data_IF_007818412615
#
_entry.id   IF_007818412615
#
_cell.length_a   1.000
_cell.length_b   1.000
_cell.length_c   1.000
_cell.angle_alpha   90.00
_cell.angle_beta   90.00
_cell.angle_gamma   90.00
#
_symmetry.space_group_name_H-M   'P 1'
#
loop_
_entity.id
_entity.type
_entity.pdbx_description
1 polymer ?
#
# COMPACT_ATOMS: atom_id res chain seq x y z
N UNK A 1 23.95 -28.52 -32.89
CA UNK A 1 23.48 -26.51 -33.13
C UNK A 1 23.44 -25.93 -31.48
N UNK A 2 23.86 -24.92 -31.46
CA UNK A 2 23.71 -23.87 -29.98
C UNK A 2 22.68 -23.95 -29.47
N UNK A 3 21.79 -23.97 -28.82
CA UNK A 3 20.75 -23.66 -28.55
C UNK A 3 20.37 -22.01 -28.41
N UNK A 4 19.54 -21.40 -29.40
CA UNK A 4 19.52 -19.31 -29.49
C UNK A 4 18.89 -19.08 -27.55
N UNK A 5 19.79 -18.55 -27.47
CA UNK A 5 19.57 -17.79 -26.24
C UNK A 5 19.52 -16.24 -26.13
N UNK A 6 17.84 -15.54 -25.74
CA UNK A 6 17.63 -14.74 -24.85
C UNK A 6 17.75 -13.85 -23.71
N UNK A 7 17.66 -12.94 -23.01
CA UNK A 7 18.17 -12.63 -22.19
C UNK A 7 16.56 -11.24 -21.88
N UNK A 8 15.76 -11.35 -20.69
CA UNK A 8 14.98 -10.66 -20.96
C UNK A 8 15.49 -9.88 -19.29
N UNK A 9 15.88 -9.01 -19.07
CA UNK A 9 16.63 -8.35 -17.94
C UNK A 9 16.14 -6.68 -17.78
N UNK A 10 14.95 -6.14 -18.23
CA UNK A 10 14.43 -5.01 -18.39
C UNK A 10 12.94 -4.82 -18.37
N UNK A 11 12.16 -3.74 -18.51
CA UNK A 11 10.78 -3.60 -18.81
C UNK A 11 10.53 -4.69 -20.35
N UNK A 12 9.20 -4.94 -20.07
CA UNK A 12 8.39 -5.72 -21.09
C UNK A 12 7.65 -4.03 -21.71
N UNK A 13 7.42 -3.93 -23.04
CA UNK A 13 6.86 -2.67 -23.61
C UNK A 13 7.59 -2.31 -24.37
N UNK A 14 7.09 -1.23 -25.00
CA UNK A 14 7.14 -0.55 -26.12
C UNK A 14 8.32 -0.02 -25.93
N UNK A 15 9.38 0.29 -25.08
CA UNK A 15 10.79 1.15 -24.67
C UNK A 15 11.89 -0.67 -24.40
N UNK A 16 11.49 -1.67 -24.56
CA UNK A 16 11.89 -2.72 -24.29
C UNK A 16 12.12 -4.14 -25.03
N UNK A 17 11.41 -4.82 -24.00
CA UNK A 17 10.96 -6.35 -24.68
C UNK A 17 9.75 -6.38 -25.43
N UNK A 18 9.72 -5.74 -26.63
CA UNK A 18 8.49 -5.50 -27.05
C UNK A 18 8.19 -6.54 -27.71
N UNK A 19 6.61 -7.03 -27.96
CA UNK A 19 5.71 -7.73 -28.66
C UNK A 19 6.06 -7.85 -30.10
N UNK A 20 6.86 -6.80 -30.57
CA UNK A 20 7.24 -7.36 -32.19
C UNK A 20 8.55 -7.18 -32.10
N UNK A 21 9.91 -7.25 -30.95
CA UNK A 21 10.76 -7.77 -30.63
C UNK A 21 11.06 -9.13 -30.70
N UNK A 22 10.07 -9.38 -29.49
CA UNK A 22 10.26 -10.76 -29.34
C UNK A 22 9.26 -11.69 -30.45
N UNK A 23 8.20 -11.29 -31.34
CA UNK A 23 8.08 -11.95 -32.55
C UNK A 23 9.20 -12.13 -33.71
N UNK A 24 10.10 -11.24 -33.51
CA UNK A 24 11.37 -11.26 -34.58
C UNK A 24 12.29 -11.66 -34.19
N UNK A 25 12.70 -11.73 -33.05
CA UNK A 25 13.51 -12.92 -32.53
C UNK A 25 13.02 -14.16 -32.86
N UNK A 26 11.69 -14.71 -32.18
CA UNK A 26 11.29 -16.31 -32.61
C UNK A 26 11.47 -16.55 -34.45
N UNK A 27 10.91 -15.53 -35.02
CA UNK A 27 10.76 -15.84 -36.21
C UNK A 27 12.53 -16.12 -36.78
N UNK A 28 13.35 -15.63 -36.42
CA UNK A 28 15.07 -15.37 -36.78
C UNK A 28 15.61 -17.24 -36.25
N UNK A 29 14.93 -17.80 -34.90
CA UNK A 29 14.92 -18.80 -34.12
C UNK A 29 14.89 -20.07 -35.18
N UNK A 30 13.62 -19.56 -35.71
CA UNK A 30 12.86 -20.57 -36.91
C UNK A 30 11.87 -21.71 -35.71
N UNK A 31 11.61 -22.78 -35.89
CA UNK A 31 11.26 -24.19 -34.67
C UNK A 31 12.33 -24.59 -34.09
N UNK A 32 13.70 -24.20 -33.76
CA UNK A 32 14.68 -24.55 -33.18
C UNK A 32 14.17 -24.56 -31.68
N UNK A 33 15.03 -24.77 -30.40
CA UNK A 33 14.49 -24.94 -29.27
C UNK A 33 15.36 -23.59 -29.13
N UNK A 34 14.56 -23.36 -27.80
CA UNK A 34 14.82 -21.48 -27.62
C UNK A 34 15.04 -21.66 -25.81
N UNK A 35 15.67 -21.11 -25.48
CA UNK A 35 16.16 -20.66 -23.76
C UNK A 35 16.34 -19.57 -23.81
N UNK A 36 15.07 -18.65 -22.83
CA UNK A 36 15.07 -17.37 -22.59
C UNK A 36 15.36 -17.16 -20.63
N UNK A 37 16.10 -16.57 -20.29
CA UNK A 37 16.64 -15.90 -19.37
C UNK A 37 15.81 -14.61 -18.93
N UNK A 38 15.36 -14.99 -17.86
CA UNK A 38 14.25 -13.62 -17.39
C UNK A 38 14.66 -13.11 -15.83
N UNK A 39 14.72 -11.79 -16.21
CA UNK A 39 15.22 -11.82 -14.50
C UNK A 39 14.59 -9.82 -14.65
N UNK A 40 13.14 -10.12 -14.58
CA UNK A 40 12.22 -8.48 -14.80
C UNK A 40 10.97 -8.47 -13.97
N UNK A 41 11.60 -6.79 -13.71
CA UNK A 41 9.75 -6.25 -12.54
C UNK A 41 8.82 -6.49 -13.52
N UNK A 42 8.52 -6.80 -15.09
CA UNK A 42 7.62 -6.62 -15.15
C UNK A 42 6.81 -5.61 -16.23
N UNK A 43 6.13 -5.14 -16.65
CA UNK A 43 5.71 -3.74 -17.76
C UNK A 43 4.29 -4.11 -18.33
N UNK A 44 4.38 -3.73 -19.78
CA UNK A 44 2.80 -3.48 -20.19
C UNK A 44 2.19 -5.49 -20.74
N UNK A 45 0.94 -5.08 -19.92
CA UNK A 45 -0.26 -6.11 -19.95
C UNK A 45 -0.37 -6.35 -21.33
N UNK A 46 -0.52 -5.56 -22.00
CA UNK A 46 -0.74 -6.02 -23.67
C UNK A 46 0.86 -6.68 -24.15
N UNK A 47 1.49 -6.45 -24.01
CA UNK A 47 2.60 -7.09 -25.02
C UNK A 47 3.00 -8.27 -23.93
N UNK A 48 2.82 -8.14 -22.89
CA UNK A 48 3.15 -9.37 -22.17
C UNK A 48 2.10 -10.70 -22.20
N UNK A 49 0.73 -10.41 -22.87
CA UNK A 49 -0.14 -11.23 -23.60
C UNK A 49 -0.08 -11.47 -24.66
N UNK A 50 0.76 -11.01 -25.68
CA UNK A 50 1.13 -11.11 -26.95
C UNK A 50 2.22 -12.01 -27.20
N UNK A 51 3.34 -11.65 -26.15
CA UNK A 51 4.37 -12.93 -26.12
C UNK A 51 4.06 -13.77 -25.55
N UNK A 52 2.85 -14.23 -24.38
CA UNK A 52 2.92 -15.44 -24.19
C UNK A 52 1.97 -15.92 -25.20
N UNK A 53 1.39 -15.52 -26.42
CA UNK A 53 0.49 -16.30 -27.14
C UNK A 53 2.31 -16.76 -28.21
N UNK A 54 2.76 -15.64 -28.36
CA UNK A 54 3.91 -16.37 -29.40
C UNK A 54 4.77 -17.39 -28.60
N UNK A 55 5.15 -17.38 -27.74
CA UNK A 55 6.00 -18.34 -26.89
C UNK A 55 4.82 -19.68 -26.79
N UNK A 56 3.67 -19.79 -26.93
CA UNK A 56 2.80 -21.12 -27.15
C UNK A 56 2.42 -21.61 -28.23
N UNK A 57 2.72 -20.42 -29.13
CA UNK A 57 2.67 -20.53 -30.78
C UNK A 57 4.05 -21.41 -31.15
N UNK A 58 5.11 -20.98 -30.90
CA UNK A 58 6.55 -21.46 -30.93
C UNK A 58 6.53 -22.89 -30.27
N UNK A 59 6.22 -22.82 -28.91
CA UNK A 59 5.90 -24.46 -28.67
C UNK A 59 7.41 -24.73 -28.05
N UNK A 60 8.50 -24.54 -28.52
CA UNK A 60 9.68 -25.05 -28.18
C UNK A 60 10.36 -23.63 -27.11
N UNK A 61 9.66 -23.21 -25.92
CA UNK A 61 10.23 -22.08 -25.13
C UNK A 61 10.57 -23.02 -24.18
N UNK A 62 11.70 -23.12 -23.61
CA UNK A 62 12.51 -22.70 -21.90
C UNK A 62 12.68 -21.65 -21.38
N UNK A 63 11.83 -21.30 -20.40
CA UNK A 63 12.36 -19.86 -19.43
C UNK A 63 13.08 -20.56 -18.53
N UNK A 64 14.38 -19.51 -17.77
CA UNK A 64 15.04 -19.54 -17.02
C UNK A 64 14.77 -18.09 -16.32
N UNK A 65 13.93 -18.29 -15.00
CA UNK A 65 14.08 -17.39 -13.81
C UNK A 65 15.29 -17.18 -12.99
N UNK A 66 15.85 -15.72 -13.09
CA UNK A 66 16.87 -15.46 -12.11
C UNK A 66 16.14 -14.14 -11.61
N UNK A 67 16.78 -13.98 -10.84
CA UNK A 67 17.00 -12.52 -9.93
C UNK A 67 15.05 -12.49 -9.26
N UNK A 68 14.93 -11.41 -9.81
CA UNK A 68 13.55 -10.85 -9.33
C UNK A 68 12.77 -10.80 -10.46
N UNK A 69 11.70 -12.00 -10.22
CA UNK A 69 10.79 -12.36 -11.23
C UNK A 69 9.22 -11.40 -10.92
N UNK A 70 8.74 -10.47 -11.43
CA UNK A 70 7.25 -9.84 -11.24
C UNK A 70 6.14 -9.83 -12.10
N UNK A 71 4.80 -9.64 -11.93
CA UNK A 71 4.17 -8.81 -13.01
C UNK A 71 4.03 -9.78 -14.14
N UNK A 72 4.12 -8.50 -15.10
CA UNK A 72 4.22 -9.05 -16.67
C UNK A 72 5.22 -9.99 -17.24
N UNK A 73 6.05 -9.74 -16.56
CA UNK A 73 7.32 -11.27 -16.46
C UNK A 73 7.50 -12.11 -16.33
N UNK A 74 6.17 -12.19 -14.91
CA UNK A 74 5.50 -13.92 -15.00
C UNK A 74 4.69 -14.48 -15.20
N UNK A 75 3.94 -13.41 -15.75
CA UNK A 75 2.69 -13.88 -16.97
C UNK A 75 3.42 -13.95 -18.56
N UNK A 76 4.44 -13.78 -18.79
CA UNK A 76 4.68 -14.42 -20.37
C UNK A 76 5.22 -15.89 -19.98
N UNK A 77 5.53 -16.13 -18.67
CA UNK A 77 6.01 -17.38 -18.82
C UNK A 77 4.97 -18.28 -18.77
N UNK A 78 3.91 -18.45 -18.46
CA UNK A 78 2.91 -19.32 -18.68
C UNK A 78 2.61 -19.85 -20.18
N UNK A 79 3.03 -19.19 -21.07
CA UNK A 79 3.34 -19.33 -22.49
C UNK A 79 4.24 -20.20 -22.71
N UNK A 80 5.28 -20.34 -21.77
CA UNK A 80 6.31 -21.63 -22.74
C UNK A 80 6.40 -22.86 -22.16
N UNK A 81 6.71 -23.85 -23.03
CA UNK A 81 6.88 -25.37 -22.65
C UNK A 81 7.15 -26.19 -21.28
N UNK A 82 8.62 -24.69 -20.76
CA UNK A 82 8.54 -25.07 -19.48
C UNK A 82 9.58 -23.74 -18.58
N UNK A 83 8.84 -23.99 -17.39
CA UNK A 83 10.08 -22.77 -16.78
C UNK A 83 10.30 -23.69 -15.57
N UNK A 84 11.39 -22.74 -15.87
CA UNK A 84 12.58 -23.46 -14.37
C UNK A 84 12.95 -21.89 -13.87
N UNK A 85 13.21 -21.92 -12.08
CA UNK A 85 13.78 -20.72 -11.34
C UNK A 85 14.82 -21.13 -11.22
N UNK A 86 15.85 -20.22 -10.81
CA UNK A 86 16.98 -20.56 -9.91
C UNK A 86 16.52 -20.30 -8.07
N UNK A 87 17.41 -20.92 -7.26
CA UNK A 87 16.93 -21.44 -5.91
C UNK A 87 16.76 -20.44 -5.56
N UNK A 88 17.49 -19.56 -5.84
CA UNK A 88 18.15 -18.04 -5.45
C UNK A 88 16.96 -16.88 -5.69
N UNK A 89 15.99 -17.25 -6.39
CA UNK A 89 15.08 -16.37 -7.36
C UNK A 89 13.87 -16.25 -6.58
N UNK A 90 13.19 -15.17 -7.16
CA UNK A 90 11.98 -14.79 -6.47
C UNK A 90 10.54 -14.39 -7.81
N UNK A 91 9.67 -14.72 -6.94
CA UNK A 91 8.37 -14.48 -7.81
C UNK A 91 7.24 -14.02 -7.50
N UNK A 92 6.58 -12.73 -8.59
CA UNK A 92 5.13 -12.14 -7.68
C UNK A 92 4.67 -12.01 -8.31
N UNK A 93 3.51 -12.01 -8.52
CA UNK A 93 1.68 -11.38 -9.30
C UNK A 93 1.02 -11.20 -8.30
N UNK A 94 1.02 -10.11 -8.49
CA UNK A 94 -0.18 -8.94 -7.97
C UNK A 94 -1.43 -8.22 -8.69
N UNK A 95 -1.95 -7.48 -8.62
CA UNK A 95 -3.48 -7.19 -9.95
C UNK A 95 -3.54 -6.04 -10.70
N UNK A 96 -3.95 -6.23 -11.71
CA UNK A 96 -3.49 -5.24 -12.71
C UNK A 96 -3.04 -3.58 -12.44
N UNK A 97 -2.18 -2.93 -12.30
CA UNK A 97 -2.20 -1.53 -12.29
C UNK A 97 -2.39 -0.92 -13.54
N UNK A 98 -2.80 0.41 -13.61
CA UNK A 98 -2.67 1.55 -14.19
C UNK A 98 -2.08 2.35 -13.66
N UNK A 99 -1.32 3.74 -14.41
CA UNK A 99 -1.19 4.72 -14.28
C UNK A 99 -2.12 5.77 -13.47
N UNK A 100 -2.39 6.58 -12.48
CA UNK A 100 -3.05 7.47 -12.59
C UNK A 100 -2.69 8.92 -12.06
N UNK A 101 -3.42 9.92 -12.88
CA UNK A 101 -2.62 11.09 -12.38
C UNK A 101 -3.50 12.06 -12.87
N UNK A 102 -4.05 12.61 -11.83
CA UNK A 102 -5.04 13.89 -11.52
C UNK A 102 -4.36 14.76 -10.77
N UNK A 103 -4.37 15.69 -11.13
CA UNK A 103 -3.20 17.32 -10.28
C UNK A 103 -4.00 18.30 -11.00
N UNK A 104 -4.54 19.47 -10.41
CA UNK A 104 -5.26 20.84 -10.68
C UNK A 104 -5.91 20.92 -9.79
N UNK A 105 -6.34 22.63 -10.06
CA UNK A 105 -7.20 22.88 -9.12
C UNK A 105 -9.19 22.16 -9.72
N UNK A 106 -9.49 21.52 -9.16
CA UNK A 106 -10.80 20.84 -9.46
C UNK A 106 -11.94 21.84 -9.01
N UNK A 107 -12.66 22.13 -9.61
CA UNK A 107 -14.72 22.49 -9.08
C UNK A 107 -15.26 21.07 -8.57
N UNK A 108 -16.11 21.08 -8.06
CA UNK A 108 -17.21 20.19 -8.13
C UNK A 108 -17.60 19.05 -9.24
N UNK A 109 -17.92 19.96 -10.36
CA UNK A 109 -18.26 18.95 -11.23
C UNK A 109 -16.91 18.35 -12.40
N UNK A 110 -16.08 18.82 -11.89
CA UNK A 110 -14.55 18.43 -12.49
C UNK A 110 -14.21 17.31 -11.61
N UNK A 111 -14.62 16.77 -9.93
CA UNK A 111 -14.10 15.98 -9.35
C UNK A 111 -15.15 15.03 -9.71
N UNK A 112 -16.48 15.41 -9.62
CA UNK A 112 -17.23 14.37 -10.11
C UNK A 112 -17.06 13.73 -11.48
N UNK A 113 -16.60 14.28 -12.23
CA UNK A 113 -16.11 13.58 -13.69
C UNK A 113 -14.74 12.72 -13.85
N UNK A 114 -13.68 13.03 -13.24
CA UNK A 114 -13.17 12.61 -12.61
C UNK A 114 -13.24 11.00 -12.00
N UNK A 115 -14.20 11.08 -10.73
CA UNK A 115 -14.39 10.55 -10.42
C UNK A 115 -15.07 9.01 -11.03
N UNK A 116 -15.88 9.52 -11.91
CA UNK A 116 -16.59 8.58 -13.37
C UNK A 116 -15.57 7.96 -13.74
N UNK A 117 -14.43 8.69 -14.37
CA UNK A 117 -13.45 8.12 -14.75
C UNK A 117 -12.54 7.01 -14.67
N UNK A 118 -12.15 7.35 -13.20
CA UNK A 118 -11.61 6.39 -12.58
C UNK A 118 -12.68 5.35 -12.01
N UNK A 119 -13.46 5.16 -11.85
CA UNK A 119 -15.13 4.14 -11.80
C UNK A 119 -14.69 3.42 -12.56
N UNK A 120 -15.20 3.87 -14.01
CA UNK A 120 -15.07 2.67 -15.28
C UNK A 120 -13.47 2.47 -15.75
N UNK A 121 -12.56 2.89 -15.27
CA UNK A 121 -11.00 2.21 -15.33
C UNK A 121 -10.93 1.35 -14.00
N UNK A 122 -11.24 1.29 -13.14
CA UNK A 122 -11.57 0.49 -11.82
C UNK A 122 -12.41 -0.90 -12.58
N UNK A 123 -12.83 -0.66 -13.32
CA UNK A 123 -14.28 -1.73 -13.41
C UNK A 123 -13.54 -2.10 -14.64
N UNK A 124 -12.55 -1.50 -15.66
CA UNK A 124 -11.71 -2.43 -16.89
C UNK A 124 -10.56 -3.20 -16.31
N UNK A 125 -10.09 -2.76 -15.10
CA UNK A 125 -8.93 -3.42 -14.69
C UNK A 125 -9.20 -4.56 -13.71
N UNK A 126 -10.70 -4.65 -13.25
CA UNK A 126 -10.80 -5.79 -12.78
C UNK A 126 -11.43 -6.99 -13.86
N UNK A 127 -11.74 -6.51 -14.64
CA UNK A 127 -11.82 -7.58 -15.97
C UNK A 127 -10.37 -8.54 -16.53
N UNK A 128 -9.42 -6.91 -16.89
CA UNK A 128 -7.82 -7.81 -17.04
C UNK A 128 -7.82 -8.59 -15.57
N UNK A 129 -7.71 -8.07 -14.56
CA UNK A 129 -7.21 -8.50 -13.10
C UNK A 129 -7.51 -10.46 -13.42
N UNK A 130 -9.26 -10.58 -13.46
CA UNK A 130 -10.04 -11.55 -13.34
C UNK A 130 -9.21 -12.50 -14.98
N UNK A 131 -9.25 -12.02 -15.55
CA UNK A 131 -8.21 -12.71 -17.03
C UNK A 131 -6.89 -13.11 -16.36
N UNK A 132 -6.40 -12.25 -16.35
CA UNK A 132 -5.00 -12.89 -15.28
C UNK A 132 -4.98 -14.07 -14.83
N UNK A 133 -5.52 -13.84 -13.61
CA UNK A 133 -5.97 -14.95 -12.99
C UNK A 133 -6.53 -16.30 -13.23
N UNK A 134 -7.19 -16.59 -14.26
CA UNK A 134 -7.50 -17.52 -14.73
C UNK A 134 -6.12 -18.23 -15.50
N UNK A 135 -5.64 -17.67 -16.01
CA UNK A 135 -4.17 -17.65 -16.64
C UNK A 135 -3.47 -18.53 -15.74
N UNK A 136 -2.85 -18.43 -14.69
CA UNK A 136 -2.14 -18.38 -13.31
C UNK A 136 -2.63 -19.70 -13.08
N UNK A 137 -4.37 -19.73 -12.59
CA UNK A 137 -4.89 -20.91 -12.40
C UNK A 137 -4.87 -22.06 -13.43
N UNK A 138 -5.21 -21.57 -14.52
CA UNK A 138 -4.74 -22.90 -15.68
C UNK A 138 -3.46 -23.46 -15.55
N UNK A 139 -2.62 -22.55 -15.04
CA UNK A 139 -0.69 -23.01 -15.36
C UNK A 139 -0.40 -23.93 -13.54
N UNK A 140 -1.49 -23.43 -12.73
CA UNK A 140 -0.97 -24.01 -11.25
C UNK A 140 -2.07 -24.97 -11.12
N UNK A 141 -3.14 -24.95 -11.73
CA UNK A 141 -4.17 -25.73 -11.12
C UNK A 141 -5.06 -25.43 -10.39
N UNK A 142 -4.92 -24.53 -9.52
CA UNK A 142 -4.98 -23.43 -8.58
C UNK A 142 -6.67 -23.22 -8.80
N UNK A 143 -8.18 -22.61 -7.86
CA UNK A 143 -8.87 -22.52 -7.30
C UNK A 143 -8.41 -20.66 -8.57
N UNK A 144 -9.33 -20.18 -9.73
CA UNK A 144 -8.80 -18.50 -9.61
C UNK A 144 -9.39 -18.37 -8.55
N UNK A 145 -10.01 -18.46 -7.09
CA UNK A 145 -10.05 -16.88 -6.21
C UNK A 145 -8.95 -17.13 -5.24
N UNK A 146 -8.38 -18.25 -5.27
CA UNK A 146 -7.01 -18.65 -4.45
C UNK A 146 -5.71 -17.55 -5.39
N UNK A 147 -6.14 -17.68 -6.24
CA UNK A 147 -5.12 -16.80 -7.38
C UNK A 147 -5.15 -15.26 -6.88
N UNK A 148 -6.66 -14.80 -7.32
CA UNK A 148 -7.02 -13.17 -6.90
C UNK A 148 -6.83 -13.61 -5.24
N UNK A 149 -6.32 -13.89 -4.26
CA UNK A 149 -6.17 -13.85 -2.44
C UNK A 149 -4.98 -13.63 -2.76
N UNK A 150 -3.96 -14.37 -3.64
CA UNK A 150 -2.59 -14.10 -3.60
C UNK A 150 -1.74 -12.86 -4.38
N UNK A 151 -2.83 -12.68 -5.87
CA UNK A 151 -2.46 -11.20 -6.47
C UNK A 151 -2.95 -10.02 -5.56
N UNK A 152 -3.57 -10.25 -4.44
CA UNK A 152 -3.83 -9.03 -3.22
C UNK A 152 -2.88 -9.06 -2.72
N UNK A 153 -2.51 -9.86 -1.88
CA UNK A 153 -1.24 -10.07 -1.03
C UNK A 153 0.12 -9.23 -1.16
N UNK A 154 0.05 -9.48 -3.21
CA UNK A 154 1.44 -8.96 -3.13
C UNK A 154 2.32 -9.11 -2.91
N UNK A 155 2.76 -10.17 -2.47
CA UNK A 155 4.10 -10.93 -1.58
C UNK A 155 4.95 -11.89 -2.51
N UNK A 156 6.39 -11.70 -2.35
CA UNK A 156 7.71 -12.48 -3.02
C UNK A 156 7.25 -13.58 -2.19
N UNK A 157 7.63 -14.73 -3.57
CA UNK A 157 7.33 -16.26 -3.51
C UNK A 157 8.83 -16.45 -3.62
N UNK A 158 9.36 -17.46 -2.67
CA UNK A 158 10.84 -17.95 -3.29
C UNK A 158 10.61 -18.82 -4.51
N UNK A 159 11.77 -19.53 -4.30
CA UNK A 159 11.64 -20.82 -5.88
C UNK A 159 10.73 -21.89 -5.59
N UNK A 160 11.03 -22.28 -4.08
CA UNK A 160 10.03 -23.26 -3.97
C UNK A 160 8.69 -23.07 -3.24
N UNK A 161 8.28 -22.30 -2.95
CA UNK A 161 6.71 -21.31 -2.84
C UNK A 161 6.45 -21.25 -4.39
N UNK A 162 7.06 -20.58 -5.33
CA UNK A 162 6.81 -20.44 -6.68
C UNK A 162 6.21 -22.18 -7.28
N UNK A 163 7.28 -23.03 -6.85
CA UNK A 163 7.09 -23.94 -7.10
C UNK A 163 6.14 -25.11 -6.99
N UNK A 164 5.75 -25.03 -5.59
CA UNK A 164 4.39 -25.39 -4.63
C UNK A 164 3.12 -24.53 -5.49
N UNK A 165 3.37 -23.68 -5.67
CA UNK A 165 2.29 -23.13 -6.20
C UNK A 165 1.66 -23.78 -7.57
N UNK A 166 2.52 -24.18 -8.34
CA UNK A 166 2.54 -24.60 -9.32
C UNK A 166 2.67 -23.96 -10.75
N UNK A 167 3.39 -22.49 -10.27
CA UNK A 167 3.87 -21.98 -11.70
C UNK A 167 5.32 -21.88 -11.85
N UNK A 168 5.60 -22.44 -11.97
CA UNK A 168 7.07 -22.85 -12.47
C UNK A 168 7.57 -24.73 -12.10
N UNK A 169 8.18 -25.47 -13.34
CA UNK A 169 7.95 -26.53 -13.59
C UNK A 169 9.27 -27.44 -13.13
N UNK A 170 10.62 -26.99 -12.48
CA UNK A 170 11.45 -26.94 -11.73
C UNK A 170 12.40 -25.85 -11.06
N UNK A 171 13.11 -26.63 -10.38
CA UNK A 171 13.81 -25.68 -9.54
C UNK A 171 15.41 -26.07 -9.68
N UNK A 172 16.36 -25.20 -10.12
CA UNK A 172 17.78 -24.97 -10.43
C UNK A 172 18.56 -24.88 -9.15
N UNK A 173 19.31 -25.35 -8.75
CA UNK A 173 20.57 -24.80 -8.35
C UNK A 173 21.80 -23.95 -8.97
N UNK A 174 21.65 -22.45 -8.87
CA UNK A 174 23.04 -21.94 -9.56
C UNK A 174 24.34 -22.32 -9.25
N UNK A 175 25.35 -21.95 -10.05
CA UNK A 175 26.50 -22.49 -9.43
C UNK A 175 27.58 -21.52 -8.68
N UNK A 176 26.70 -19.78 -8.37
CA UNK A 176 26.73 -18.89 -7.54
C UNK A 176 25.80 -18.38 -7.23
N UNK A 177 25.88 -18.45 -5.96
CA UNK A 177 24.97 -17.63 -5.15
C UNK A 177 24.94 -15.99 -5.15
N UNK A 178 23.95 -15.13 -6.23
CA UNK A 178 24.51 -13.69 -5.90
C UNK A 178 23.77 -13.74 -4.45
N UNK A 179 23.60 -12.49 -3.30
CA UNK A 179 22.97 -12.04 -2.79
C UNK A 179 22.73 -10.56 -3.31
N UNK A 180 21.21 -10.25 -3.55
CA UNK A 180 20.12 -9.42 -4.56
C UNK A 180 19.72 -8.40 -3.89
N UNK A 181 20.15 -8.63 -2.94
CA UNK A 181 18.94 -7.90 -1.51
C UNK A 181 20.34 -6.55 -0.98
N UNK A 182 21.99 -6.47 -1.30
CA UNK A 182 22.72 -5.74 -1.35
C UNK A 182 23.26 -4.59 -2.78
N UNK A 183 21.71 -5.10 -3.22
CA UNK A 183 21.96 -4.25 -4.68
C UNK A 183 21.19 -2.67 -4.77
N UNK A 184 21.50 -1.19 -4.52
CA UNK A 184 20.77 -0.37 -4.35
C UNK A 184 19.67 0.00 -5.33
N UNK A 185 20.48 -0.29 -6.46
CA UNK A 185 19.41 0.00 -7.58
C UNK A 185 18.79 -1.32 -7.94
N UNK A 186 18.64 -2.35 -7.35
CA UNK A 186 17.04 -3.11 -7.38
C UNK A 186 16.02 -2.42 -6.17
N UNK A 187 16.19 -2.12 -4.81
CA UNK A 187 15.44 -1.36 -4.33
C UNK A 187 14.77 0.04 -4.62
N UNK A 188 15.62 0.37 -5.55
CA UNK A 188 15.18 2.07 -6.74
C UNK A 188 14.27 1.50 -7.39
N UNK A 189 14.16 0.28 -8.39
CA UNK A 189 13.75 -0.05 -9.58
C UNK A 189 12.45 -0.91 -8.92
N UNK A 190 12.28 -1.46 -7.50
CA UNK A 190 11.26 -2.15 -6.97
C UNK A 190 10.06 -0.99 -6.73
N UNK A 191 11.33 0.43 -6.30
CA UNK A 191 9.97 1.57 -5.76
C UNK A 191 9.27 2.05 -6.99
N UNK A 192 10.37 2.12 -8.31
CA UNK A 192 9.63 2.56 -9.45
C UNK A 192 8.52 1.42 -10.13
N UNK A 193 8.68 0.25 -9.77
CA UNK A 193 7.98 -0.55 -10.17
C UNK A 193 6.49 -0.43 -8.87
N UNK A 194 6.46 -0.09 -8.20
CA UNK A 194 5.36 0.21 -6.96
C UNK A 194 5.18 -1.21 -6.71
N UNK A 195 6.59 -2.06 -6.46
CA UNK A 195 6.82 -3.66 -5.84
C UNK A 195 6.86 -3.76 -4.26
N UNK A 196 6.64 -4.42 -3.60
CA UNK A 196 7.03 -4.43 -2.18
C UNK A 196 8.65 -5.02 -1.99
N UNK A 197 9.51 -4.13 -1.09
CA UNK A 197 10.64 -4.27 -0.67
C UNK A 197 11.08 -5.62 0.01
N UNK A 198 11.72 -6.77 -0.52
CA UNK A 198 11.77 -8.05 0.08
C UNK A 198 13.00 -7.25 1.66
N UNK A 199 12.49 -7.63 2.96
CA UNK A 199 13.30 -7.81 4.01
C UNK A 199 14.23 -7.86 4.30
N UNK A 200 15.44 -6.85 4.07
CA UNK A 200 17.02 -7.59 4.72
C UNK A 200 17.39 -8.33 5.56
N UNK A 201 17.61 -9.78 4.99
CA UNK A 201 18.23 -10.71 5.72
C UNK A 201 19.73 -10.54 6.14
N UNK A 202 20.43 -10.23 7.39
CA UNK A 202 21.84 -9.89 7.29
C UNK A 202 22.09 -11.79 7.07
N UNK A 203 23.80 -11.68 6.86
CA UNK A 203 24.49 -12.82 5.90
C UNK A 203 24.90 -13.95 6.97
N UNK A 204 23.95 -15.30 6.56
CA UNK A 204 24.94 -16.67 7.29
C UNK A 204 26.34 -16.70 6.15
N UNK A 205 27.41 -17.08 6.97
CA UNK A 205 28.41 -17.39 5.60
C UNK A 205 28.48 -18.84 5.47
N UNK A 206 28.85 -19.45 4.07
CA UNK A 206 28.53 -20.32 3.23
C UNK A 206 29.40 -21.81 3.97
N UNK A 207 28.86 -22.61 4.26
CA UNK A 207 29.02 -24.20 4.76
C UNK A 207 29.86 -24.57 3.25
N UNK A 208 31.37 -25.23 3.83
CA UNK A 208 32.38 -25.92 3.02
C UNK A 208 31.84 -27.03 1.72
N UNK A 209 32.32 -27.61 0.77
CA UNK A 209 31.28 -28.63 -0.14
C UNK A 209 32.39 -30.06 0.20
N UNK A 210 31.61 -30.61 1.78
CA UNK A 210 31.62 -32.21 2.12
C UNK A 210 30.92 -32.70 2.18
N UNK A 211 29.32 -32.27 3.14
CA UNK A 211 28.38 -32.26 3.75
C UNK A 211 27.31 -32.85 3.18
N UNK A 212 27.14 -32.73 1.71
CA UNK A 212 26.00 -32.91 1.22
C UNK A 212 25.44 -33.70 0.64
N UNK A 213 26.45 -35.05 0.66
CA UNK A 213 25.65 -36.12 0.30
C UNK A 213 25.01 -37.31 1.50
N UNK A 214 25.58 -36.28 2.68
CA UNK A 214 25.06 -37.10 3.89
C UNK A 214 23.64 -36.80 4.53
N UNK A 215 23.63 -35.42 3.76
CA UNK A 215 22.43 -34.41 4.45
C UNK A 215 21.26 -34.42 3.54
N UNK A 216 21.39 -35.02 2.13
CA UNK A 216 20.28 -35.27 1.53
C UNK A 216 19.55 -36.60 1.47
N UNK A 217 20.13 -37.15 1.98
CA UNK A 217 19.17 -39.11 2.65
C UNK A 217 18.91 -38.49 3.77
N UNK A 218 18.96 -37.53 5.08
CA UNK A 218 18.57 -37.63 5.91
C UNK A 218 17.63 -36.76 5.85
N UNK A 219 17.06 -35.37 5.39
CA UNK A 219 16.08 -34.48 4.94
C UNK A 219 15.30 -35.22 4.12
N UNK A 220 15.58 -36.20 3.73
CA UNK A 220 14.13 -36.77 2.38
C UNK A 220 13.71 -37.57 3.44
N UNK A 221 14.22 -38.44 4.20
CA UNK A 221 13.75 -38.85 5.63
C UNK A 221 12.59 -37.51 6.83
N UNK A 222 13.36 -36.80 6.82
CA UNK A 222 12.40 -35.90 7.28
C UNK A 222 11.75 -34.91 6.63
N UNK A 223 11.57 -34.60 6.14
CA UNK A 223 10.48 -33.68 5.04
C UNK A 223 9.02 -34.62 5.00
N UNK A 224 9.49 -36.03 4.95
CA UNK A 224 8.23 -37.15 5.22
C UNK A 224 7.84 -36.67 6.27
N UNK A 225 8.04 -36.56 7.39
CA UNK A 225 7.90 -36.30 8.89
C UNK A 225 7.35 -34.97 9.30
N UNK A 226 7.29 -33.81 8.09
CA UNK A 226 7.09 -32.19 8.47
C UNK A 226 6.22 -32.07 8.59
N UNK A 227 4.99 -32.69 7.48
CA UNK A 227 4.12 -32.24 6.97
C UNK A 227 2.90 -32.44 8.47
N UNK A 228 3.40 -32.44 9.67
CA UNK A 228 2.72 -32.72 11.03
C UNK A 228 2.93 -31.68 11.73
N UNK A 229 3.55 -30.99 11.84
CA UNK A 229 4.04 -29.92 13.07
C UNK A 229 2.98 -28.33 12.54
N UNK A 230 2.66 -28.19 13.47
CA UNK A 230 1.75 -26.89 13.60
C UNK A 230 2.93 -25.61 13.66
N UNK A 231 2.75 -25.13 12.66
CA UNK A 231 4.18 -23.76 12.40
C UNK A 231 3.64 -22.65 13.48
N UNK A 232 3.83 -21.92 14.92
CA UNK A 232 3.52 -21.12 15.17
C UNK A 232 4.41 -19.57 14.79
N UNK A 233 4.25 -19.63 13.27
CA UNK A 233 4.97 -18.54 12.46
C UNK A 233 4.91 -17.28 13.11
N UNK A 234 4.27 -16.24 13.70
CA UNK A 234 4.11 -15.26 14.65
C UNK A 234 5.21 -15.60 15.85
N UNK A 235 5.01 -16.54 16.32
CA UNK A 235 5.86 -16.48 17.65
C UNK A 235 7.09 -17.21 17.60
N UNK A 236 7.07 -17.76 16.58
CA UNK A 236 9.03 -18.28 16.01
C UNK A 236 9.43 -17.35 14.86
N UNK A 237 8.54 -16.25 14.38
CA UNK A 237 9.69 -14.82 14.25
C UNK A 237 9.71 -13.81 15.31
N UNK A 238 8.95 -13.68 16.35
CA UNK A 238 9.01 -12.93 17.30
C UNK A 238 10.45 -13.33 18.11
N UNK A 239 10.32 -14.74 18.41
CA UNK A 239 11.21 -15.23 19.28
C UNK A 239 12.75 -15.11 18.85
N UNK A 240 12.47 -15.17 17.21
CA UNK A 240 13.87 -15.49 16.89
C UNK A 240 14.45 -16.96 16.24
N UNK A 241 13.21 -17.59 16.53
CA UNK A 241 13.44 -19.22 16.63
C UNK A 241 13.21 -19.95 15.27
N UNK A 242 13.87 -21.13 14.58
CA UNK A 242 13.07 -21.94 13.54
C UNK A 242 12.02 -22.56 14.10
N UNK A 243 11.83 -22.96 15.43
CA UNK A 243 10.28 -23.70 15.88
C UNK A 243 10.52 -23.78 16.58
N UNK A 244 9.39 -23.41 17.77
CA UNK A 244 9.55 -24.04 18.98
C UNK A 244 9.50 -25.64 19.52
N UNK A 245 10.16 -25.85 20.66
CA UNK A 245 10.24 -26.94 21.18
C UNK A 245 8.73 -27.52 21.72
N UNK A 246 8.79 -29.06 21.27
CA UNK A 246 6.97 -29.18 21.82
C UNK A 246 7.41 -30.83 21.86
N UNK A 247 6.74 -31.10 23.31
CA UNK A 247 6.73 -32.61 23.89
C UNK A 247 5.02 -32.70 24.01
N UNK A 248 4.52 -34.35 23.78
CA UNK A 248 2.95 -34.41 23.64
C UNK A 248 2.33 -33.71 25.49
N UNK A 249 3.21 -33.49 25.81
CA UNK A 249 2.62 -32.52 27.13
C UNK A 249 2.49 -30.98 26.81
N UNK A 250 2.81 -30.47 25.91
CA UNK A 250 3.05 -29.17 25.41
C UNK A 250 4.01 -28.42 25.09
N UNK A 251 3.98 -27.12 24.80
CA UNK A 251 5.04 -25.95 24.32
C UNK A 251 5.93 -25.63 25.07
N UNK A 252 7.62 -25.80 25.24
CA UNK A 252 7.85 -25.44 26.33
C UNK A 252 8.67 -24.19 26.19
N UNK A 253 9.05 -22.81 26.52
CA UNK A 253 9.47 -21.24 26.58
C UNK A 253 10.55 -21.44 27.95
N UNK A 254 11.81 -21.25 27.64
CA UNK A 254 13.12 -20.88 28.38
C UNK A 254 12.57 -18.89 28.89
N UNK A 255 13.51 -18.91 30.41
CA UNK A 255 12.95 -17.36 30.68
C UNK A 255 13.32 -16.04 29.46
N UNK A 256 14.26 -16.17 28.59
CA UNK A 256 14.74 -15.11 27.66
C UNK A 256 13.54 -14.83 26.30
N UNK A 257 12.83 -16.34 26.09
CA UNK A 257 12.04 -16.25 25.30
C UNK A 257 10.84 -15.74 25.94
N UNK A 258 10.09 -15.81 27.31
CA UNK A 258 8.85 -15.29 27.77
C UNK A 258 9.22 -13.75 27.79
N UNK A 259 10.55 -13.35 28.20
CA UNK A 259 10.80 -11.98 28.45
C UNK A 259 10.63 -11.18 26.92
N UNK A 260 10.57 -11.77 26.09
CA UNK A 260 10.93 -11.24 24.86
C UNK A 260 9.67 -10.87 24.48
N UNK A 261 8.76 -11.93 25.32
CA UNK A 261 7.12 -12.02 24.35
C UNK A 261 6.38 -11.14 25.47
N UNK A 262 7.05 -10.87 26.76
CA UNK A 262 6.80 -10.14 27.67
C UNK A 262 6.75 -8.90 27.15
N UNK A 263 7.80 -8.33 26.88
CA UNK A 263 8.07 -6.58 26.06
C UNK A 263 8.08 -6.02 25.20
N UNK A 264 7.27 -7.47 24.00
CA UNK A 264 6.93 -7.20 22.82
C UNK A 264 4.96 -6.81 23.19
N UNK A 265 4.65 -7.66 24.01
CA UNK A 265 3.34 -7.53 25.01
C UNK A 265 3.24 -6.14 24.96
N UNK A 266 3.87 -5.54 26.40
CA UNK A 266 3.73 -4.36 26.72
C UNK A 266 3.75 -3.61 25.28
N UNK A 267 5.01 -3.32 24.74
CA UNK A 267 5.07 -2.46 23.66
C UNK A 267 3.62 -1.83 23.11
N UNK A 268 3.50 -3.07 22.49
CA UNK A 268 2.03 -3.70 22.09
C UNK A 268 1.14 -2.73 22.35
N UNK A 269 0.65 -2.61 24.01
CA UNK A 269 -0.08 -2.80 25.17
C UNK A 269 -0.11 -1.37 25.10
N UNK A 270 1.05 -0.45 25.18
CA UNK A 270 1.29 1.20 24.41
C UNK A 270 1.02 1.80 23.80
N UNK A 271 1.38 0.54 22.48
CA UNK A 271 0.68 1.39 21.13
C UNK A 271 -0.73 1.49 20.91
N UNK A 272 -1.17 0.59 21.57
CA UNK A 272 -2.99 0.18 21.72
C UNK A 272 -3.36 1.14 22.32
N UNK A 273 -3.00 1.67 23.63
CA UNK A 273 -3.37 2.99 24.75
C UNK A 273 -3.04 4.32 24.12
N UNK A 274 -1.97 4.59 23.13
CA UNK A 274 -1.26 5.77 22.16
C UNK A 274 -2.66 5.86 21.33
N UNK A 275 -3.02 5.20 20.85
CA UNK A 275 -3.95 4.91 19.49
C UNK A 275 -5.54 5.47 20.27
N UNK A 276 -5.99 4.66 21.13
CA UNK A 276 -6.91 4.90 21.81
C UNK A 276 -7.12 6.13 22.51
N UNK A 277 -5.90 6.91 23.58
CA UNK A 277 -5.92 8.26 23.68
C UNK A 277 -6.12 9.09 21.82
N UNK A 278 -5.61 8.85 21.42
CA UNK A 278 -5.47 9.50 20.00
C UNK A 278 -6.95 9.73 19.31
N UNK A 279 -7.97 8.56 19.30
CA UNK A 279 -8.97 8.45 19.05
C UNK A 279 -10.06 8.76 19.88
N UNK A 280 -9.85 9.16 21.21
CA UNK A 280 -10.61 9.92 22.17
C UNK A 280 -10.76 11.26 21.63
N UNK A 281 -9.37 11.78 21.57
CA UNK A 281 -8.66 12.81 21.52
C UNK A 281 -9.57 14.19 20.08
N UNK A 282 -9.40 13.01 19.12
CA UNK A 282 -9.81 12.92 17.86
C UNK A 282 -11.21 13.08 18.05
N UNK A 283 -12.24 12.24 18.49
CA UNK A 283 -13.75 12.27 18.90
C UNK A 283 -14.22 13.38 19.51
N UNK A 284 -13.11 14.10 20.68
CA UNK A 284 -13.63 15.36 21.16
C UNK A 284 -13.42 16.35 20.71
N UNK A 285 -12.70 16.65 19.52
CA UNK A 285 -12.47 17.68 18.52
C UNK A 285 -13.39 17.33 17.42
N UNK A 286 -14.05 16.54 17.30
CA UNK A 286 -14.91 16.13 15.97
C UNK A 286 -16.51 16.77 16.46
N UNK A 287 -16.57 16.56 18.24
CA UNK A 287 -17.49 17.33 18.87
C UNK A 287 -17.51 18.81 19.14
N UNK A 288 -16.47 19.16 19.22
CA UNK A 288 -16.61 20.97 19.81
C UNK A 288 -16.38 21.02 18.46
N UNK A 289 -15.90 21.05 17.08
CA UNK A 289 -16.34 21.26 16.06
C UNK A 289 -17.43 21.62 15.78
N UNK A 290 -18.14 20.62 15.80
CA UNK A 290 -20.29 20.20 15.53
C UNK A 290 -20.40 20.87 16.45
N UNK A 291 -20.26 21.53 17.78
CA UNK A 291 -21.11 22.55 18.79
C UNK A 291 -21.02 23.37 18.31
N UNK A 292 -19.52 24.34 17.59
CA UNK A 292 -18.87 25.35 17.77
C UNK A 292 -19.89 25.55 16.28
N UNK A 293 -20.38 24.84 15.45
CA UNK A 293 -20.92 25.13 13.89
C UNK A 293 -22.42 25.23 14.61
N UNK A 294 -23.20 24.24 15.17
CA UNK A 294 -24.26 24.58 16.07
C UNK A 294 -24.70 25.95 16.27
N UNK A 295 -23.82 26.15 17.65
CA UNK A 295 -23.62 27.34 17.55
C UNK A 295 -23.24 28.75 16.45
N UNK A 296 -22.97 28.49 16.01
CA UNK A 296 -22.86 29.59 14.67
C UNK A 296 -24.46 29.49 13.75
N UNK A 297 -24.48 28.09 13.58
CA UNK A 297 -25.86 28.43 12.67
C UNK A 297 -27.00 28.52 13.59
N UNK A 298 -26.83 28.49 15.18
CA UNK A 298 -28.21 29.16 15.83
C UNK A 298 -28.20 30.63 15.58
N UNK A 299 -27.55 31.22 15.20
CA UNK A 299 -27.09 32.94 15.18
C UNK A 299 -28.53 33.68 14.36
N UNK A 300 -28.27 32.73 12.99
CA UNK A 300 -29.22 33.33 12.03
C UNK A 300 -29.53 32.16 10.92
N UNK A 301 -30.37 31.98 10.09
CA UNK A 301 -30.80 31.15 9.03
C UNK A 301 -30.04 31.27 7.92
N UNK A 302 -29.38 32.27 7.99
CA UNK A 302 -28.59 32.51 6.91
C UNK A 302 -27.32 31.67 6.97
N UNK A 303 -26.93 31.72 8.22
CA UNK A 303 -25.39 31.24 8.28
C UNK A 303 -25.54 29.43 8.36
N UNK A 304 -26.74 28.93 8.97
CA UNK A 304 -27.09 27.71 8.61
C UNK A 304 -27.19 27.15 7.30
N UNK A 305 -27.88 27.94 6.75
CA UNK A 305 -27.61 27.64 4.67
C UNK A 305 -25.99 27.31 4.40
N UNK A 306 -25.77 28.15 4.47
CA UNK A 306 -24.10 27.92 3.69
C UNK A 306 -23.07 27.11 4.52
N UNK A 307 -22.84 26.18 3.49
CA UNK A 307 -22.44 24.66 3.60
C UNK A 307 -20.39 24.66 3.93
N UNK A 308 -20.05 25.77 3.24
CA UNK A 308 -18.44 25.91 3.69
C UNK A 308 -18.19 26.90 4.48
N UNK A 309 -16.87 27.37 5.01
CA UNK A 309 -16.78 27.93 5.85
C UNK A 309 -16.02 29.30 5.68
N UNK A 310 -15.88 29.36 4.40
CA UNK A 310 -16.13 31.29 3.52
C UNK A 310 -17.32 31.78 3.82
N UNK A 311 -17.97 30.51 3.23
CA UNK A 311 -19.52 30.94 3.28
C UNK A 311 -20.42 31.33 3.77
N UNK A 312 -20.03 30.72 5.39
CA UNK A 312 -20.80 31.11 6.89
C UNK A 312 -19.66 32.36 7.48
N UNK A 313 -18.56 32.85 7.06
CA UNK A 313 -17.90 34.00 7.46
C UNK A 313 -18.63 34.95 7.08
N UNK A 314 -18.78 34.59 5.31
CA UNK A 314 -19.52 35.89 4.67
C UNK A 314 -21.16 36.65 5.61
N UNK A 315 -21.85 35.29 5.74
CA UNK A 315 -22.80 35.55 6.13
C UNK A 315 -23.16 36.11 7.43
N UNK A 316 -22.17 35.87 8.12
CA UNK A 316 -22.14 36.62 9.59
C UNK A 316 -21.37 37.96 9.17
N UNK A 317 -20.55 37.94 8.26
CA UNK A 317 -19.77 39.78 8.33
C UNK A 317 -21.62 40.53 7.41
N UNK A 318 -22.28 39.73 6.71
CA UNK A 318 -23.53 40.31 6.40
C UNK A 318 -24.82 40.83 7.38
N UNK A 319 -24.76 39.66 8.11
CA UNK A 319 -25.50 39.63 9.46
C UNK A 319 -25.11 41.10 10.71
N UNK A 320 -23.94 41.11 10.74
CA UNK A 320 -23.22 42.03 11.61
C UNK A 320 -23.23 43.48 11.27
N UNK A 321 -23.55 43.53 9.40
CA UNK A 321 -23.57 45.05 8.61
C UNK A 321 -24.65 45.25 8.58
N UNK A 322 -25.96 44.12 8.87
CA UNK A 322 -27.12 44.65 8.82
C UNK A 322 -28.25 44.57 10.44
N UNK A 323 -27.13 44.79 11.34
CA UNK A 323 -27.45 45.49 13.13
C UNK A 323 -27.18 47.40 12.36
N UNK A 324 -28.93 47.84 13.17
CA UNK A 324 -28.63 49.31 12.60
C UNK A 324 -27.90 49.68 13.57
N UNK A 325 -27.15 50.90 13.54
CA UNK A 325 -26.18 51.76 14.64
C UNK A 325 -27.79 52.22 15.27
N UNK A 326 -28.18 52.04 16.50
CA UNK A 326 -29.07 52.76 17.55
C UNK A 326 -28.19 54.27 17.11
N UNK A 327 -28.26 55.16 17.15
CA UNK A 327 -28.04 56.48 17.28
C UNK A 327 -28.61 56.65 18.54
N UNK A 328 -27.86 57.06 19.71
CA UNK A 328 -27.74 57.61 20.91
C UNK A 328 -29.46 58.34 20.66
N UNK A 329 -30.70 58.24 21.49
CA UNK A 329 -31.78 58.56 21.43
C UNK A 329 -31.12 60.30 22.53
N UNK A 330 -31.48 61.15 21.28
CA UNK A 330 -31.30 62.61 22.29
C UNK A 330 -31.03 63.57 21.67
N UNK A 331 -31.79 64.50 21.20
CA UNK A 331 -31.71 65.75 20.25
C UNK A 331 -30.47 66.37 21.02
N UNK A 332 -29.17 66.41 20.88
CA UNK A 332 -28.02 67.43 20.83
C UNK A 332 -28.54 69.22 20.81
N UNK A 333 -29.70 69.56 21.50
CA UNK A 333 -29.32 70.89 21.25
C UNK A 333 -27.88 71.28 22.67
N UNK A 334 -28.17 72.17 22.08
CA UNK A 334 -26.71 72.74 23.48
C UNK A 334 -27.42 73.65 24.15
N UNK A 335 -28.24 72.92 24.18
CA UNK A 335 -28.82 73.14 26.19
C UNK A 335 -28.50 72.09 26.48
N UNK A 336 -28.13 71.95 28.05
CA UNK A 336 -28.34 70.47 28.90
C UNK A 336 -29.98 70.34 29.48
N UNK A 337 -30.20 68.91 29.29
CA UNK A 337 -31.80 68.73 29.55
C UNK A 337 -31.91 69.36 30.76
N UNK A 338 -33.10 69.87 30.89
CA UNK A 338 -33.53 70.28 32.76
C UNK A 338 -33.95 68.67 33.32
N UNK A 339 -33.64 69.18 34.65
CA UNK A 339 -33.82 67.80 35.08
C UNK A 339 -35.42 67.05 35.21
N UNK A 340 -35.24 65.95 34.52
CA UNK A 340 -36.54 65.19 34.65
C UNK A 340 -36.35 63.90 35.53
N UNK A 341 -37.68 63.99 36.29
CA UNK A 341 -37.72 63.23 37.80
C UNK A 341 -37.76 61.52 37.45
N UNK A 342 -36.15 61.30 36.47
CA UNK A 342 -35.56 59.70 36.25
C UNK A 342 -35.25 58.69 37.53
N UNK A 343 -35.27 58.81 38.58
CA UNK A 343 -35.25 58.45 39.86
C UNK A 343 -33.59 58.18 40.20
N UNK A 344 -32.78 59.45 39.53
CA UNK A 344 -31.29 59.44 39.46
C UNK A 344 -31.22 60.83 41.14
N UNK A 345 -30.30 60.25 41.96
CA UNK A 345 -30.06 60.94 43.25
C UNK A 345 -28.81 61.92 42.86
N UNK A 346 -29.63 62.96 42.23
CA UNK A 346 -28.40 63.76 41.93
C UNK A 346 -27.73 64.37 42.96
N UNK A 347 -28.29 64.54 44.20
CA UNK A 347 -27.48 64.76 45.38
C UNK A 347 -26.19 64.02 45.41
N UNK A 348 -26.27 62.36 45.16
CA UNK A 348 -25.64 61.92 45.51
C UNK A 348 -24.37 62.02 44.82
N UNK A 349 -24.73 62.52 43.43
CA UNK A 349 -23.80 62.74 42.23
C UNK A 349 -23.12 63.76 42.02
N UNK A 350 -23.81 64.98 42.52
CA UNK A 350 -23.29 66.52 42.61
C UNK A 350 -22.19 66.56 44.23
N UNK A 351 -22.36 65.47 44.94
CA UNK A 351 -21.26 65.46 46.42
C UNK A 351 -20.52 64.35 45.64
N UNK A 352 -20.14 63.89 44.38
CA UNK A 352 -18.77 63.26 44.32
C UNK A 352 -17.33 63.98 44.14
N UNK A 353 -16.52 64.08 44.65
CA UNK A 353 -15.01 64.56 44.58
C UNK A 353 -14.98 65.46 43.06
N UNK A 354 -15.10 64.33 42.10
CA UNK A 354 -14.33 64.79 41.31
C UNK A 354 -15.90 65.77 39.91
N UNK A 355 -16.95 66.18 40.79
CA UNK A 355 -17.47 67.07 40.24
C UNK A 355 -18.14 68.60 41.29
N UNK A 356 -16.70 68.49 41.98
CA UNK A 356 -16.87 69.63 43.21
C UNK A 356 -15.32 70.64 42.39
N UNK A 357 -14.41 70.53 41.57
CA UNK A 357 -13.45 71.40 41.15
C UNK A 357 -13.22 71.12 39.62
N UNK A 358 -12.91 72.41 39.27
CA UNK A 358 -13.00 74.00 39.52
C UNK A 358 -13.24 74.36 38.17
N UNK A 359 -14.09 75.42 38.56
CA UNK A 359 -13.79 76.60 37.69
C UNK A 359 -12.52 77.53 37.77
N UNK A 360 -11.92 77.55 36.62
CA UNK A 360 -11.11 78.69 35.95
C UNK A 360 -11.07 78.67 34.75
#
# INVERSE_FOLDING_TARGET
MGTLQLDIDGFIGAWGYSKSYIKNFLAAAGKGPVTIRVSSLGGDVDHALAIHDQFREHGQITIQLTGFNASAATLITLGAQKVIINSNSFYLIHKALAWVNEWGNMNPDDIDSVIAELEKQKLFLEKVTLQLAKMYSGKSGKPVAEILDLMKEETWLNAEEAFSWGFVDEINEPSTRENLLKNEKMITMLNYAELPIPCSIETIEDPVPGIIEKVTTTLKKTINSLFHMKQYITLNTLLAVPSLESSEEGIYLNENQVAVINTALEANQQIVTERDDAIALRNQAVTDRTNAIASLDAIDPAIAAATTLEAKIEAIRLHMAAKPAVAPSGVQTKQDPVPSADGVDWATLNALPHMQEEKY
#
